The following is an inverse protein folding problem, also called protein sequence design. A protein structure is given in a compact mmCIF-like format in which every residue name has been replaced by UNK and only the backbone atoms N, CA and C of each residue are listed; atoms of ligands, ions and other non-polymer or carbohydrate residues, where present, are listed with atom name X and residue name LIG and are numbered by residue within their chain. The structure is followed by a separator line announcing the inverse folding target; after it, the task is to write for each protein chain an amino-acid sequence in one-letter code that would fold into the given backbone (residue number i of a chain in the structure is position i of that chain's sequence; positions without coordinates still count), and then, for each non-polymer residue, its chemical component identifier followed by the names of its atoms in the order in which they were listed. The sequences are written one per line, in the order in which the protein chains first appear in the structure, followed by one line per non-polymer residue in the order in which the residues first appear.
data_IF_997838652577
#
_entry.id   IF_997838652577
#
_cell.length_a   1.000
_cell.length_b   1.000
_cell.length_c   1.000
_cell.angle_alpha   90.00
_cell.angle_beta   90.00
_cell.angle_gamma   90.00
#
_symmetry.space_group_name_H-M   'P 1'
#
loop_
_entity.id
_entity.type
_entity.pdbx_description
1 polymer ?
#
# COMPACT_ATOMS: atom_id res chain seq x y z
N UNK A 1 21.17 -15.87 -5.21
CA UNK A 1 21.57 -16.56 -3.96
C UNK A 1 20.45 -16.23 -2.95
N UNK A 2 19.97 -17.34 -1.76
CA UNK A 2 18.74 -18.21 -1.23
C UNK A 2 19.09 -17.58 0.30
N UNK A 3 18.73 -17.02 1.16
CA UNK A 3 18.76 -16.40 2.38
C UNK A 3 16.84 -16.88 2.72
N UNK A 4 16.78 -18.15 3.34
CA UNK A 4 15.86 -19.20 4.30
C UNK A 4 16.57 -18.32 5.59
N UNK A 5 15.24 -17.85 6.58
CA UNK A 5 15.02 -17.59 7.56
C UNK A 5 14.86 -18.82 8.35
N UNK A 6 14.38 -19.59 7.81
CA UNK A 6 13.65 -20.63 8.58
C UNK A 6 12.61 -19.97 9.72
N UNK A 7 11.78 -19.68 9.51
CA UNK A 7 11.12 -19.08 10.33
C UNK A 7 11.30 -18.34 11.35
N UNK A 8 12.61 -17.83 11.87
CA UNK A 8 13.47 -17.31 12.52
C UNK A 8 13.09 -15.54 12.49
N UNK A 9 13.12 -14.79 13.50
CA UNK A 9 12.96 -13.16 13.86
C UNK A 9 14.42 -13.21 14.53
N UNK A 10 14.98 -11.69 13.76
CA UNK A 10 15.55 -10.85 14.25
C UNK A 10 15.03 -9.80 14.82
N UNK A 11 15.42 -9.35 16.28
CA UNK A 11 14.60 -8.50 16.73
C UNK A 11 15.64 -7.30 17.35
N UNK A 12 14.95 -6.44 17.28
CA UNK A 12 15.64 -5.01 17.71
C UNK A 12 16.68 -4.38 16.84
N UNK A 13 16.71 -4.76 15.47
CA UNK A 13 17.69 -4.47 14.85
C UNK A 13 18.02 -2.86 14.54
N UNK A 14 18.66 -2.40 15.13
CA UNK A 14 18.79 -1.03 15.37
C UNK A 14 20.16 -0.53 13.85
N UNK A 15 19.54 0.47 12.66
CA UNK A 15 20.45 0.79 11.96
C UNK A 15 20.10 2.34 11.62
N UNK A 16 21.34 3.30 12.05
CA UNK A 16 21.34 4.80 12.19
C UNK A 16 21.98 5.31 10.63
N UNK A 17 21.24 5.47 9.97
CA UNK A 17 22.24 6.06 8.38
C UNK A 17 21.79 6.86 7.97
N UNK A 18 21.82 8.43 8.20
CA UNK A 18 20.90 9.38 7.76
C UNK A 18 21.15 9.66 5.96
N UNK A 19 22.69 9.40 6.00
CA UNK A 19 23.08 10.01 4.87
C UNK A 19 23.25 9.38 4.10
N UNK A 20 23.17 7.92 4.20
CA UNK A 20 23.20 6.77 3.33
C UNK A 20 22.41 5.85 3.20
N UNK A 21 22.09 5.22 1.20
CA UNK A 21 21.48 4.95 0.59
C UNK A 21 21.34 3.85 1.03
N UNK A 22 20.42 2.74 0.26
CA UNK A 22 20.20 1.16 0.40
C UNK A 22 20.52 0.73 1.65
N UNK A 23 19.79 1.18 2.54
CA UNK A 23 19.57 0.63 4.01
C UNK A 23 18.50 -0.41 4.45
N UNK A 24 18.68 -0.95 4.90
CA UNK A 24 18.11 -2.34 5.43
C UNK A 24 18.81 -3.30 5.78
N UNK A 25 18.43 -4.50 6.27
CA UNK A 25 19.15 -5.64 6.53
C UNK A 25 20.04 -6.22 5.55
N UNK A 26 19.54 -6.12 4.50
CA UNK A 26 20.22 -6.50 3.20
C UNK A 26 20.04 -4.89 2.15
N UNK A 27 20.99 -4.51 1.83
CA UNK A 27 21.32 -2.91 1.34
C UNK A 27 20.69 -3.03 -0.05
N UNK A 28 20.95 -4.06 -0.87
CA UNK A 28 20.72 -4.61 -2.31
C UNK A 28 20.54 -5.64 -2.44
N UNK A 29 19.37 -6.31 -3.29
CA UNK A 29 19.64 -7.75 -4.04
C UNK A 29 19.55 -7.65 -5.01
N UNK A 30 20.69 -8.30 -5.93
CA UNK A 30 20.70 -8.44 -7.34
C UNK A 30 19.51 -9.69 -7.73
N UNK A 31 19.70 -9.89 -8.95
CA UNK A 31 18.62 -11.11 -9.98
C UNK A 31 19.23 -12.61 -9.24
N UNK A 32 17.85 -13.09 -8.99
CA UNK A 32 18.58 -14.49 -8.70
C UNK A 32 17.94 -14.59 -6.84
N UNK A 33 17.94 -13.51 -6.53
CA UNK A 33 17.77 -13.24 -4.68
C UNK A 33 16.70 -14.00 -4.72
N UNK A 34 16.63 -14.68 -3.64
CA UNK A 34 15.43 -15.05 -2.94
C UNK A 34 15.95 -14.87 -1.65
N UNK A 35 14.40 -14.22 -0.85
CA UNK A 35 14.60 -13.79 0.85
C UNK A 35 13.11 -14.47 1.62
N UNK A 36 13.50 -15.71 2.41
CA UNK A 36 11.85 -15.98 2.43
C UNK A 36 12.02 -16.29 4.07
N UNK A 37 11.04 -16.47 4.53
CA UNK A 37 10.55 -17.15 6.09
C UNK A 37 11.88 -16.18 7.49
N UNK A 38 11.70 -15.22 7.00
CA UNK A 38 12.34 -14.39 8.10
C UNK A 38 10.94 -12.85 8.89
N UNK A 39 11.41 -12.92 10.00
CA UNK A 39 11.23 -12.22 10.67
C UNK A 39 11.72 -10.98 11.26
N UNK A 40 11.53 -9.36 10.80
CA UNK A 40 12.18 -8.61 11.57
C UNK A 40 10.94 -7.92 12.73
N UNK A 41 11.62 -7.92 13.97
CA UNK A 41 10.94 -7.19 15.27
C UNK A 41 11.24 -6.43 15.85
N UNK A 42 10.20 -5.04 15.89
CA UNK A 42 11.13 -4.31 16.94
C UNK A 42 12.20 -3.31 16.11
N UNK A 43 12.35 -3.09 14.36
CA UNK A 43 13.25 -2.88 14.08
C UNK A 43 12.88 -0.78 14.23
N UNK A 44 14.22 -0.24 14.28
CA UNK A 44 14.13 1.08 14.41
C UNK A 44 15.66 1.40 13.04
N UNK A 45 15.26 1.75 12.12
CA UNK A 45 15.79 2.13 11.22
C UNK A 45 15.96 3.58 10.64
N UNK A 46 17.24 4.29 10.00
CA UNK A 46 16.82 5.54 9.90
C UNK A 46 17.97 5.03 8.25
N UNK A 47 17.48 5.76 7.34
CA UNK A 47 18.61 5.67 6.01
C UNK A 47 17.95 7.27 5.39
N UNK A 48 18.91 7.25 4.43
CA UNK A 48 18.67 8.57 3.40
C UNK A 48 17.44 8.14 2.50
N UNK A 49 17.72 7.25 1.12
CA UNK A 49 16.92 6.63 0.32
C UNK A 49 16.85 5.02 0.01
N UNK A 50 16.11 4.61 -0.84
CA UNK A 50 15.95 3.24 -0.94
C UNK A 50 15.83 2.25 0.60
N UNK A 51 15.12 2.75 1.73
CA UNK A 51 15.32 2.76 2.84
C UNK A 51 14.18 1.90 3.45
N UNK A 52 14.33 0.13 3.65
CA UNK A 52 13.57 -0.76 4.07
C UNK A 52 13.99 -1.52 5.28
N UNK A 53 12.87 -2.40 5.81
CA UNK A 53 13.29 -2.91 7.52
C UNK A 53 14.51 -4.30 6.69
N UNK A 54 13.97 -5.06 5.54
CA UNK A 54 14.49 -6.11 5.40
C UNK A 54 15.39 -5.89 4.10
N UNK A 55 14.61 -5.01 3.19
CA UNK A 55 15.35 -4.46 1.69
C UNK A 55 15.78 -3.46 1.48
N UNK A 56 16.69 -2.45 0.99
CA UNK A 56 16.37 -1.64 1.11
C UNK A 56 16.47 -1.22 -0.54
N UNK A 57 16.71 -2.16 -1.87
CA UNK A 57 16.55 -1.93 -3.18
C UNK A 57 16.58 -3.52 -3.34
N UNK A 58 15.33 -3.84 -3.88
CA UNK A 58 15.08 -5.50 -4.64
C UNK A 58 14.98 -5.37 -5.96
N UNK A 59 16.17 -5.42 -6.44
CA UNK A 59 16.84 -5.15 -8.02
C UNK A 59 15.47 -6.32 -9.31
N UNK A 60 15.78 -7.50 -8.57
CA UNK A 60 14.76 -8.71 -9.46
C UNK A 60 14.41 -9.77 -8.40
N UNK A 61 14.84 -9.55 -6.99
CA UNK A 61 14.51 -11.21 -5.99
C UNK A 61 13.15 -11.26 -6.17
N UNK A 62 13.25 -12.50 -5.12
CA UNK A 62 11.74 -12.97 -4.75
C UNK A 62 12.03 -12.50 -3.10
N UNK A 63 10.80 -11.76 -2.38
CA UNK A 63 10.60 -11.77 -1.19
C UNK A 63 9.65 -12.73 -1.02
N UNK A 64 9.65 -13.58 0.03
CA UNK A 64 8.90 -14.37 0.42
C UNK A 64 8.15 -14.81 2.20
N UNK A 65 7.10 -14.61 2.37
CA UNK A 65 6.79 -15.37 4.19
C UNK A 65 7.52 -14.85 5.07
N UNK A 66 7.35 -13.10 4.66
CA UNK A 66 8.91 -12.49 5.71
C UNK A 66 7.96 -11.13 6.15
N UNK A 67 8.48 -10.85 7.38
CA UNK A 67 8.06 -9.26 7.53
C UNK A 67 8.37 -8.54 8.75
N UNK A 68 8.47 -7.13 8.58
CA UNK A 68 9.01 -6.31 9.34
C UNK A 68 7.81 -5.58 10.43
N UNK A 69 8.36 -5.21 11.55
CA UNK A 69 8.09 -4.53 12.66
C UNK A 69 8.73 -3.27 13.48
N UNK A 70 7.91 -2.30 13.54
CA UNK A 70 8.85 -1.63 14.20
C UNK A 70 9.06 -0.08 13.71
N UNK A 71 9.97 0.44 13.91
CA UNK A 71 10.17 1.99 13.11
C UNK A 71 11.19 2.35 12.18
N UNK A 72 10.65 2.49 10.63
CA UNK A 72 11.81 2.77 9.68
C UNK A 72 11.06 4.44 8.77
N UNK A 73 12.24 4.88 9.18
CA UNK A 73 12.33 6.07 8.73
C UNK A 73 13.69 6.71 7.47
N UNK A 74 13.07 7.52 6.44
CA UNK A 74 13.77 7.98 5.37
C UNK A 74 13.98 9.65 5.36
N UNK A 75 15.26 9.95 5.08
CA UNK A 75 15.34 11.28 5.37
C UNK A 75 14.80 12.17 3.82
N UNK A 76 14.81 11.64 2.87
CA UNK A 76 14.35 11.16 1.15
C UNK A 76 13.21 10.43 1.02
N UNK A 77 13.87 9.74 -0.33
CA UNK A 77 12.75 9.00 -1.17
C UNK A 77 13.07 7.61 -1.19
N UNK A 78 12.01 6.81 -1.32
CA UNK A 78 11.41 5.60 -1.44
C UNK A 78 11.58 4.51 -0.09
N UNK A 79 10.63 4.60 0.91
CA UNK A 79 11.12 4.33 1.94
C UNK A 79 9.66 3.52 2.47
N UNK A 80 9.96 2.06 2.68
CA UNK A 80 8.93 0.98 3.07
C UNK A 80 9.40 -0.04 4.17
N UNK A 81 8.48 -0.25 5.11
CA UNK A 81 8.60 -0.60 6.19
C UNK A 81 9.58 -2.26 5.94
N UNK A 82 9.17 -2.47 4.76
CA UNK A 82 9.81 -3.82 4.51
C UNK A 82 10.59 -4.09 3.23
N UNK A 83 10.56 -3.05 2.52
CA UNK A 83 11.52 -2.66 1.34
C UNK A 83 11.10 -1.58 0.50
N UNK A 84 12.48 -1.00 0.35
CA UNK A 84 12.20 0.45 0.12
C UNK A 84 12.06 0.83 -1.34
N UNK A 85 12.75 -0.36 -1.99
CA UNK A 85 12.62 -0.03 -3.67
C UNK A 85 12.36 -1.44 -4.03
N UNK A 86 11.39 -1.99 -4.24
CA UNK A 86 10.73 -3.03 -5.45
C UNK A 86 11.52 -3.09 -7.18
N UNK A 87 11.62 -3.00 -7.56
CA UNK A 87 12.05 -2.56 -9.42
C UNK A 87 11.33 -3.67 -10.16
N UNK A 88 11.44 -4.99 -10.79
CA UNK A 88 11.06 -5.77 -11.25
C UNK A 88 10.88 -6.95 -10.07
N UNK A 89 11.22 -6.82 -9.09
CA UNK A 89 11.02 -8.10 -7.89
C UNK A 89 9.48 -8.84 -7.28
N UNK A 90 9.47 -9.67 -6.85
CA UNK A 90 8.26 -9.91 -6.65
C UNK A 90 8.34 -10.08 -4.56
N UNK A 91 7.12 -9.64 -4.50
CA UNK A 91 6.90 -9.41 -2.81
C UNK A 91 5.55 -10.45 -2.75
N UNK A 92 5.83 -11.94 -1.85
CA UNK A 92 4.36 -12.20 -1.67
C UNK A 92 4.49 -13.07 -0.15
N UNK A 93 3.20 -12.85 0.11
CA UNK A 93 2.46 -13.39 1.34
C UNK A 93 3.51 -12.46 2.54
N UNK A 94 3.58 -11.47 2.44
CA UNK A 94 4.47 -10.74 3.36
C UNK A 94 3.66 -9.17 4.02
N UNK A 95 4.33 -8.69 5.13
CA UNK A 95 3.93 -7.66 5.89
C UNK A 95 4.30 -6.78 6.55
N UNK A 96 3.95 -6.28 6.59
CA UNK A 96 4.66 -4.88 8.03
C UNK A 96 3.39 -4.19 8.37
N UNK A 97 3.86 -4.22 10.12
CA UNK A 97 3.32 -3.75 10.79
C UNK A 97 3.44 -2.40 11.93
N UNK A 98 4.67 -1.73 11.25
CA UNK A 98 5.32 -0.83 12.09
C UNK A 98 5.26 0.80 11.69
N UNK A 99 5.90 1.64 11.48
CA UNK A 99 6.11 2.99 11.63
C UNK A 99 6.39 3.05 10.44
N UNK A 100 5.65 4.25 9.65
CA UNK A 100 6.91 4.73 8.40
C UNK A 100 7.11 6.18 8.11
N UNK A 101 7.98 6.84 8.30
CA UNK A 101 8.22 8.13 7.78
C UNK A 101 9.24 8.27 6.97
N UNK A 102 8.68 9.47 6.05
CA UNK A 102 9.52 9.67 5.14
C UNK A 102 9.49 10.98 4.10
N UNK A 103 9.93 11.27 3.17
CA UNK A 103 9.73 12.49 2.34
C UNK A 103 8.63 12.52 1.22
N UNK A 104 9.35 11.26 0.28
CA UNK A 104 8.67 11.23 -1.00
C UNK A 104 8.90 9.73 -1.19
N UNK A 105 7.24 8.91 -1.87
CA UNK A 105 7.39 7.81 -2.34
C UNK A 105 7.98 6.40 -0.81
N UNK A 106 6.68 7.11 0.01
CA UNK A 106 6.45 6.39 1.37
C UNK A 106 5.48 5.51 1.24
N UNK A 107 5.83 4.31 1.83
CA UNK A 107 4.67 2.86 2.02
C UNK A 107 5.08 2.31 3.17
N UNK A 108 3.34 1.77 3.55
CA UNK A 108 3.52 1.19 4.58
C UNK A 108 4.69 -0.44 4.44
N UNK A 109 4.61 -0.87 3.21
CA UNK A 109 5.45 -1.85 3.10
C UNK A 109 6.21 -1.63 1.53
N UNK A 110 6.51 -1.16 0.97
CA UNK A 110 6.75 -0.63 -0.40
C UNK A 110 7.02 0.81 -0.50
N UNK A 111 7.79 1.20 -0.61
CA UNK A 111 8.10 2.82 -0.96
C UNK A 111 7.72 2.81 -2.76
N UNK A 112 8.31 2.49 -3.31
CA UNK A 112 9.04 2.49 -4.92
C UNK A 112 8.12 1.19 -5.36
N UNK A 113 7.05 0.47 -6.02
CA UNK A 113 7.03 -0.58 -6.71
C UNK A 113 6.99 -0.45 -8.28
N UNK A 114 8.20 -0.68 -9.18
CA UNK A 114 8.79 -0.20 -10.74
C UNK A 114 8.53 -1.73 -11.08
N UNK A 115 7.32 -2.15 -12.31
CA UNK A 115 7.09 -2.94 -12.66
C UNK A 115 7.05 -4.45 -11.87
N UNK A 116 7.55 -4.03 -10.99
CA UNK A 116 7.22 -5.10 -9.30
C UNK A 116 5.43 -6.52 -9.47
N UNK A 117 5.91 -7.05 -8.42
CA UNK A 117 4.60 -7.76 -8.68
C UNK A 117 4.72 -7.34 -6.63
N UNK A 118 3.23 -7.21 -6.18
CA UNK A 118 2.65 -7.70 -4.63
C UNK A 118 1.77 -8.15 -4.62
N UNK A 119 1.57 -9.46 -3.66
CA UNK A 119 0.07 -10.30 -3.83
C UNK A 119 0.32 -10.75 -2.68
N UNK A 120 -1.15 -11.02 -1.74
CA UNK A 120 -1.17 -11.79 -0.67
C UNK A 120 -0.32 -11.00 0.17
N UNK A 121 -0.14 -9.61 0.39
CA UNK A 121 0.64 -8.83 1.50
C UNK A 121 -0.15 -7.21 2.01
N UNK A 122 0.51 -7.24 2.79
CA UNK A 122 -0.63 -6.56 3.90
C UNK A 122 0.70 -5.21 4.90
N UNK A 123 -0.24 -4.30 5.20
CA UNK A 123 0.60 -3.07 6.03
C UNK A 123 -0.89 -2.68 6.80
N UNK A 124 -0.03 -2.62 8.10
CA UNK A 124 -1.02 -2.02 9.19
C UNK A 124 -0.36 -1.22 9.82
N UNK A 125 0.49 -0.53 10.35
CA UNK A 125 1.42 0.77 10.66
C UNK A 125 0.78 1.62 9.81
N UNK A 126 1.12 2.86 10.57
CA UNK A 126 0.29 4.40 10.60
C UNK A 126 1.93 4.91 9.39
N UNK A 127 1.72 5.72 8.08
CA UNK A 127 2.62 6.20 7.06
C UNK A 127 2.49 7.38 7.11
N UNK A 128 3.34 8.27 7.03
CA UNK A 128 3.84 9.58 7.03
C UNK A 128 4.58 10.14 6.27
N UNK A 129 4.51 10.57 4.96
CA UNK A 129 5.03 11.68 4.31
C UNK A 129 5.07 12.98 3.87
N UNK A 130 5.86 13.72 3.11
CA UNK A 130 5.54 15.03 2.10
C UNK A 130 5.00 14.65 1.26
N UNK A 131 5.30 13.65 -0.11
CA UNK A 131 4.77 13.71 -1.52
C UNK A 131 4.67 12.43 -1.73
N UNK A 132 3.50 11.72 -2.54
CA UNK A 132 3.40 10.52 -2.96
C UNK A 132 3.31 9.37 -1.92
N UNK A 133 2.21 9.22 -0.60
CA UNK A 133 2.13 8.68 0.38
C UNK A 133 1.20 7.26 0.29
N UNK A 134 0.99 6.34 0.53
CA UNK A 134 0.33 5.33 0.29
C UNK A 134 0.64 4.26 1.59
N UNK A 135 -0.47 3.63 2.07
CA UNK A 135 -0.59 2.96 3.02
C UNK A 135 0.00 1.66 2.70
N UNK A 136 0.27 0.97 1.69
CA UNK A 136 0.52 -0.17 1.00
C UNK A 136 1.83 0.42 0.35
N UNK A 137 1.77 0.77 -0.41
CA UNK A 137 2.80 1.03 -1.69
C UNK A 137 2.79 3.16 -2.05
N UNK A 138 3.69 3.62 -1.73
CA UNK A 138 3.70 5.05 -2.35
C UNK A 138 3.70 5.47 -3.71
N UNK A 139 4.38 4.98 -4.38
CA UNK A 139 4.49 4.64 -5.76
C UNK A 139 4.49 3.26 -6.65
N UNK A 140 2.96 2.74 -7.46
CA UNK A 140 3.25 1.86 -7.97
C UNK A 140 3.34 2.40 -9.55
N UNK A 141 4.70 2.09 -10.38
CA UNK A 141 4.78 2.24 -11.72
C UNK A 141 4.65 1.22 -13.04
N UNK A 142 3.96 0.84 -12.93
CA UNK A 142 3.60 -0.44 -13.91
C UNK A 142 3.13 -1.63 -13.21
N UNK A 143 3.61 -1.94 -11.78
CA UNK A 143 3.47 -2.77 -11.17
C UNK A 143 2.44 -3.41 -10.50
N UNK A 144 1.99 -4.44 -10.16
CA UNK A 144 0.83 -5.57 -9.71
C UNK A 144 0.94 -5.88 -8.21
N UNK A 145 -0.45 -5.06 -7.81
CA UNK A 145 -0.63 -5.03 -6.56
C UNK A 145 -2.08 -5.85 -6.65
N UNK A 146 -1.85 -7.09 -6.02
CA UNK A 146 -3.48 -8.16 -5.55
C UNK A 146 -3.23 -8.56 -4.32
N UNK A 147 -4.51 -9.05 -3.90
CA UNK A 147 -4.94 -9.32 -2.84
C UNK A 147 -4.53 -8.94 -1.74
N UNK A 148 -4.53 -7.59 -1.64
CA UNK A 148 -3.31 -7.13 -1.04
C UNK A 148 -4.22 -5.99 -0.13
N UNK A 149 -3.71 -5.01 1.09
CA UNK A 149 -4.39 -4.01 1.66
C UNK A 149 -3.32 -3.49 2.81
N UNK A 150 -4.11 -2.70 3.09
CA UNK A 150 -3.77 -1.64 4.09
C UNK A 150 -4.43 -0.83 5.31
N UNK A 151 -4.55 -1.19 6.45
CA UNK A 151 -5.36 -0.48 7.42
C UNK A 151 -4.95 0.27 8.46
N UNK A 152 -3.62 0.95 8.31
CA UNK A 152 -3.23 2.05 9.28
C UNK A 152 -3.40 3.25 8.23
N UNK A 153 -3.44 4.45 9.48
CA UNK A 153 -3.54 6.08 8.76
C UNK A 153 -2.35 6.25 7.81
N UNK A 154 -3.08 6.59 6.87
CA UNK A 154 -2.03 7.78 6.24
C UNK A 154 -2.33 8.91 5.86
N UNK A 155 -0.94 9.74 6.39
CA UNK A 155 -0.67 11.33 6.45
C UNK A 155 0.20 11.75 5.43
N UNK A 156 -0.20 12.44 4.79
CA UNK A 156 0.63 13.24 3.93
C UNK A 156 0.97 15.13 4.07
N UNK A 157 1.86 15.87 3.79
CA UNK A 157 1.89 16.77 3.96
C UNK A 157 1.59 17.82 2.71
N UNK A 158 1.56 17.09 1.55
CA UNK A 158 1.76 17.45 0.14
C UNK A 158 0.66 16.97 -0.67
N UNK A 159 1.08 16.19 -1.86
CA UNK A 159 -0.64 15.66 -2.87
C UNK A 159 0.29 13.92 -2.61
N UNK A 160 -0.59 13.40 -3.56
CA UNK A 160 -0.86 12.21 -3.77
C UNK A 160 -0.92 11.01 -2.55
N UNK A 161 -1.98 11.13 -1.33
CA UNK A 161 -2.19 10.58 -0.85
C UNK A 161 -3.33 9.58 -0.87
N UNK A 162 -2.91 8.44 -0.87
CA UNK A 162 -4.14 7.40 -0.45
C UNK A 162 -3.65 6.32 0.27
N UNK A 163 -5.14 5.48 1.09
CA UNK A 163 -5.42 4.74 1.56
C UNK A 163 -3.95 3.46 1.43
N UNK A 164 -4.03 3.31 -0.01
CA UNK A 164 -3.24 1.90 -0.74
C UNK A 164 -1.99 2.09 -1.28
N UNK A 165 -2.42 2.66 -2.41
CA UNK A 165 -1.56 3.58 -2.96
C UNK A 165 -1.13 5.58 -3.24
N UNK A 166 -0.41 5.74 -3.12
CA UNK A 166 -0.29 7.01 -3.49
C UNK A 166 -0.48 7.46 -4.89
N UNK A 167 0.61 7.35 -5.31
CA UNK A 167 0.59 7.46 -7.14
C UNK A 167 0.89 5.95 -7.85
N UNK A 168 -0.43 5.84 -8.85
CA UNK A 168 -0.49 4.64 -9.42
C UNK A 168 -0.55 4.69 -10.95
N UNK A 169 1.13 5.13 -11.77
CA UNK A 169 1.51 5.29 -12.45
C UNK A 169 1.43 3.96 -14.09
N UNK A 170 -0.07 3.67 -14.68
CA UNK A 170 0.16 2.03 -15.23
C UNK A 170 0.35 0.91 -14.85
N UNK A 171 -0.17 1.17 -13.49
CA UNK A 171 0.14 -0.27 -12.59
C UNK A 171 -1.24 -0.87 -12.61
N UNK A 172 -1.60 -2.36 -11.96
CA UNK A 172 -2.55 -2.57 -11.57
C UNK A 172 -2.68 -3.13 -10.23
N UNK A 173 -4.33 -2.54 -10.19
CA UNK A 173 -4.29 -2.96 -8.24
C UNK A 173 -5.90 -3.95 -8.52
N UNK A 174 -6.10 -4.93 -7.84
CA UNK A 174 -7.03 -5.80 -7.99
C UNK A 174 -7.36 -6.39 -6.78
N UNK A 175 -8.58 -6.98 -6.28
CA UNK A 175 -8.72 -7.35 -5.21
C UNK A 175 -8.27 -6.77 -3.71
N UNK A 176 -8.08 -5.44 -4.01
CA UNK A 176 -7.23 -5.09 -2.53
C UNK A 176 -8.11 -3.88 -2.00
N UNK A 177 -7.57 -3.67 -0.78
CA UNK A 177 -8.42 -2.58 0.20
C UNK A 177 -7.76 -1.42 0.82
N UNK A 178 -8.20 -0.40 1.50
CA UNK A 178 -7.94 0.20 2.12
C UNK A 178 -9.11 0.61 3.35
N UNK A 179 -8.56 0.32 4.72
CA UNK A 179 -9.66 0.45 6.30
C UNK A 179 -9.10 2.32 6.72
N UNK A 180 -7.81 2.54 6.76
CA UNK A 180 -7.04 3.36 7.39
C UNK A 180 -7.81 4.51 6.98
N UNK A 181 -8.00 5.67 8.01
CA UNK A 181 -8.33 7.03 7.81
C UNK A 181 -6.77 7.53 7.10
N UNK A 182 -7.28 8.95 6.15
CA UNK A 182 -6.00 9.11 5.18
C UNK A 182 -6.50 11.03 5.12
N UNK A 183 -5.44 11.27 5.24
CA UNK A 183 -5.01 12.89 5.23
C UNK A 183 -3.96 13.43 4.08
N UNK A 184 -4.45 14.22 3.66
CA UNK A 184 -3.39 14.82 2.43
C UNK A 184 -3.69 16.54 2.06
N UNK A 185 -3.11 17.13 1.26
CA UNK A 185 -3.40 18.18 0.35
C UNK A 185 -4.60 17.85 -0.81
N UNK A 186 -3.67 17.46 -1.71
CA UNK A 186 -4.12 17.16 -3.22
C UNK A 186 -4.29 15.95 -3.42
N UNK A 187 -4.90 15.83 -4.33
CA UNK A 187 -5.22 14.29 -4.61
C UNK A 187 -5.00 13.07 -3.99
N UNK A 188 -6.20 13.38 -2.90
CA UNK A 188 -6.18 12.18 -2.07
C UNK A 188 -7.61 11.56 -2.13
N UNK A 189 -7.13 10.07 -2.17
CA UNK A 189 -8.12 9.24 -2.17
C UNK A 189 -8.08 8.16 -0.70
N UNK A 190 -9.18 7.53 -0.88
CA UNK A 190 -9.29 6.11 0.59
C UNK A 190 -8.20 5.13 -0.28
N UNK A 191 -8.41 4.80 -1.19
CA UNK A 191 -7.70 3.77 -1.95
C UNK A 191 -6.53 4.26 -2.77
N UNK A 192 -6.49 5.08 -3.42
CA UNK A 192 -5.36 5.64 -4.70
C UNK A 192 -5.52 7.18 -4.82
N UNK A 193 -4.32 7.93 -4.27
CA UNK A 193 -4.18 9.56 -4.30
C UNK A 193 -4.54 9.80 -5.62
N UNK A 194 -3.55 9.04 -6.73
CA UNK A 194 -3.31 9.43 -8.17
C UNK A 194 -3.41 8.35 -9.11
N UNK A 195 -4.34 8.30 -9.78
CA UNK A 195 -4.46 7.11 -10.82
C UNK A 195 -3.70 7.75 -12.09
N UNK A 196 -2.94 7.40 -13.01
CA UNK A 196 -2.93 7.72 -14.07
C UNK A 196 -2.38 7.15 -15.65
N UNK A 197 -3.05 6.23 -15.98
CA UNK A 197 -3.62 5.33 -16.77
C UNK A 197 -3.41 3.92 -16.24
N UNK A 198 -3.29 3.79 -14.73
CA UNK A 198 -3.44 2.41 -14.00
C UNK A 198 -4.79 2.00 -14.04
N UNK A 199 -4.54 0.81 -14.16
CA UNK A 199 -6.28 -0.20 -13.77
C UNK A 199 -6.39 -0.53 -12.33
N UNK A 200 -7.79 -0.32 -11.79
CA UNK A 200 -8.21 -0.62 -10.26
C UNK A 200 -9.55 -1.67 -10.66
N UNK A 201 -9.29 -2.58 -10.05
CA UNK A 201 -10.69 -3.74 -10.23
C UNK A 201 -11.25 -4.36 -8.79
N UNK A 202 -12.25 -4.25 -8.88
CA UNK A 202 -12.57 -5.01 -7.58
C UNK A 202 -11.82 -4.76 -6.15
N UNK A 203 -11.87 -3.33 -5.60
CA UNK A 203 -10.96 -2.57 -4.94
C UNK A 203 -12.42 -1.78 -4.19
N UNK A 204 -11.95 -1.83 -2.17
CA UNK A 204 -12.84 -0.75 -1.85
C UNK A 204 -11.83 0.17 -0.53
N UNK A 205 -12.38 1.37 -0.59
CA UNK A 205 -12.04 2.03 1.12
C UNK A 205 -12.89 2.67 1.76
N UNK A 206 -12.74 2.19 3.02
CA UNK A 206 -13.54 2.59 3.86
C UNK A 206 -13.05 3.61 5.36
N UNK A 207 -12.05 4.28 5.45
CA UNK A 207 -11.76 5.41 5.77
C UNK A 207 -12.02 6.13 5.81
N UNK A 208 -11.64 7.28 6.75
CA UNK A 208 -12.46 8.77 6.17
C UNK A 208 -10.80 9.41 5.33
N UNK A 209 -12.21 10.12 4.75
CA UNK A 209 -10.68 10.79 3.70
C UNK A 209 -10.99 12.25 3.76
N UNK A 210 -9.38 13.12 3.97
CA UNK A 210 -9.77 14.61 4.38
C UNK A 210 -8.34 15.20 3.29
N UNK A 211 -8.99 16.17 3.05
CA UNK A 211 -7.77 16.92 2.01
C UNK A 211 -8.22 18.41 1.07
N UNK A 212 -7.31 19.12 0.65
CA UNK A 212 -8.17 20.36 0.24
C UNK A 212 -8.98 20.77 -1.23
N UNK A 213 -8.39 19.77 -2.14
CA UNK A 213 -8.40 19.63 -3.45
C UNK A 213 -8.36 18.30 -4.03
N UNK A 214 -9.49 18.09 -5.11
CA UNK A 214 -9.22 16.37 -5.73
C UNK A 214 -9.26 15.29 -4.55
N UNK A 215 -10.48 15.26 -3.82
CA UNK A 215 -10.53 14.45 -2.43
C UNK A 215 -12.04 13.34 -3.07
N UNK A 216 -11.05 12.26 -3.35
CA UNK A 216 -12.14 11.63 -3.97
C UNK A 216 -12.44 10.20 -2.78
N UNK A 217 -13.64 9.62 -2.21
CA UNK A 217 -13.97 8.53 -1.32
C UNK A 217 -13.39 6.98 -1.88
N UNK A 218 -12.43 7.34 -2.91
CA UNK A 218 -11.61 6.10 -3.32
C UNK A 218 -10.68 6.62 -4.46
N UNK A 219 -10.44 7.14 -5.11
CA UNK A 219 -9.64 7.90 -5.72
C UNK A 219 -9.53 9.82 -5.84
N UNK A 220 -8.27 10.20 -5.63
CA UNK A 220 -8.24 11.55 -5.29
C UNK A 220 -7.89 12.43 -6.97
N UNK A 221 -7.60 11.86 -7.34
CA UNK A 221 -7.09 12.11 -9.23
C UNK A 221 -7.23 10.82 -9.90
N UNK A 222 -8.11 10.41 -11.15
CA UNK A 222 -7.99 10.04 -12.16
C UNK A 222 -7.88 11.00 -13.36
N UNK A 223 -6.35 10.21 -14.16
CA UNK A 223 -6.01 10.96 -15.46
C UNK A 223 -6.96 10.52 -16.71
N UNK A 224 -6.50 8.55 -16.67
CA UNK A 224 -7.24 8.32 -17.69
C UNK A 224 -6.82 6.63 -17.75
N UNK A 225 -6.96 6.34 -16.01
CA UNK A 225 -7.30 5.19 -15.94
C UNK A 225 -8.53 4.07 -15.75
N UNK A 226 -8.52 2.96 -15.95
CA UNK A 226 -9.38 2.11 -15.70
C UNK A 226 -9.76 1.72 -14.32
N UNK A 227 -10.92 2.33 -13.96
CA UNK A 227 -11.75 1.53 -12.64
C UNK A 227 -13.29 0.48 -12.96
N UNK A 228 -13.07 -0.34 -12.25
CA UNK A 228 -14.44 -1.04 -12.51
C UNK A 228 -14.50 -1.75 -11.08
N UNK A 229 -16.11 -2.02 -10.75
CA UNK A 229 -16.62 -2.87 -9.62
C UNK A 229 -15.50 -2.16 -8.02
N UNK A 230 -15.26 -1.16 -8.14
CA UNK A 230 -14.98 -0.57 -6.93
C UNK A 230 -15.74 -0.04 -6.05
N UNK A 231 -15.60 0.11 -4.45
CA UNK A 231 -16.29 0.80 -3.96
C UNK A 231 -15.73 1.77 -2.78
N UNK A 232 -16.14 2.91 -2.19
CA UNK A 232 -15.71 3.51 -0.88
C UNK A 232 -17.15 3.51 0.00
N UNK A 233 -16.92 4.12 1.34
CA UNK A 233 -17.81 4.12 2.32
C UNK A 233 -18.14 5.76 2.31
N UNK A 234 -19.65 5.96 1.49
CA UNK A 234 -20.13 6.94 1.67
C UNK A 234 -20.78 7.77 2.81
N UNK A 235 -20.62 6.86 4.24
CA UNK A 235 -21.03 7.56 5.03
C UNK A 235 -19.47 8.59 6.06
N UNK A 236 -18.26 7.43 5.55
CA UNK A 236 -17.02 8.28 6.04
C UNK A 236 -16.86 9.38 5.44
N UNK A 237 -16.93 9.29 3.88
CA UNK A 237 -16.64 10.28 2.96
C UNK A 237 -18.13 10.66 1.91
N UNK A 238 -19.13 11.52 2.64
CA UNK A 238 -19.91 12.08 1.46
C UNK A 238 -20.10 12.77 -0.01
N UNK A 239 -18.34 12.81 0.04
CA UNK A 239 -18.11 13.57 -1.37
C UNK A 239 -17.92 12.22 -2.82
N UNK A 240 -17.69 12.79 -3.69
CA UNK A 240 -17.34 12.24 -5.30
C UNK A 240 -16.30 10.84 -5.05
N UNK A 241 -16.23 9.98 -5.24
CA UNK A 241 -16.14 8.95 -5.52
C UNK A 241 -14.32 8.93 -6.02
N UNK A 242 -14.78 9.79 -7.14
CA UNK A 242 -13.22 9.76 -7.82
C UNK A 242 -13.34 11.37 -7.48
N UNK A 243 -12.36 12.24 -7.13
CA UNK A 243 -12.14 13.60 -6.87
C UNK A 243 -12.21 14.59 -7.92
N UNK A 244 -12.25 14.04 -9.38
CA UNK A 244 -12.25 14.61 -10.30
C UNK A 244 -13.63 14.49 -11.21
N UNK A 245 -13.72 13.26 -11.25
CA UNK A 245 -14.67 13.27 -11.48
C UNK A 245 -16.14 12.70 -10.68
N UNK A 246 -17.15 13.83 -10.93
CA UNK A 246 -18.50 13.24 -9.86
C UNK A 246 -19.17 11.86 -10.38
N UNK A 247 -18.86 11.27 -11.05
CA UNK A 247 -19.89 9.84 -11.62
C UNK A 247 -19.11 8.72 -12.37
N UNK A 248 -17.96 8.96 -11.79
CA UNK A 248 -17.17 7.68 -12.53
C UNK A 248 -18.33 6.04 -12.60
N UNK A 249 -18.20 5.58 -13.87
CA UNK A 249 -19.11 4.68 -13.65
C UNK A 249 -18.76 3.16 -13.08
N UNK A 250 -17.76 2.81 -12.76
CA UNK A 250 -17.20 2.17 -12.46
C UNK A 250 -16.37 2.59 -10.41
N UNK A 251 -17.27 3.29 -9.74
CA UNK A 251 -17.00 3.59 -8.53
C UNK A 251 -18.17 3.75 -8.03
N UNK A 252 -18.72 2.68 -6.83
CA UNK A 252 -19.86 2.86 -6.34
C UNK A 252 -19.50 3.67 -4.96
N UNK A 253 -20.62 4.58 -4.08
CA UNK A 253 -20.80 4.67 -2.75
C UNK A 253 -21.62 3.53 -1.79
N UNK A 254 -21.32 3.41 -1.27
CA UNK A 254 -22.12 2.36 -0.42
C UNK A 254 -21.93 2.45 1.10
N UNK A 255 -23.03 2.64 1.83
CA UNK A 255 -22.91 2.65 3.13
C UNK A 255 -21.86 1.82 4.21
N UNK A 256 -21.24 1.84 5.28
CA UNK A 256 -20.87 0.97 6.05
C UNK A 256 -21.78 -0.44 6.10
N UNK A 257 -22.95 0.03 6.26
CA UNK A 257 -23.88 -1.21 6.56
C UNK A 257 -23.91 -2.01 5.49
N UNK A 258 -23.98 -1.44 4.32
CA UNK A 258 -24.16 -2.03 2.75
C UNK A 258 -22.78 -3.03 2.51
N UNK A 259 -21.89 -2.60 2.97
CA UNK A 259 -20.30 -2.80 2.64
C UNK A 259 -20.27 -4.17 3.80
N UNK A 260 -20.76 -4.11 4.62
CA UNK A 260 -20.67 -5.40 5.49
C UNK A 260 -21.18 -6.73 5.40
N UNK A 261 -22.38 -6.44 4.03
CA UNK A 261 -22.97 -7.43 3.17
C UNK A 261 -22.37 -8.16 2.07
N UNK A 262 -21.67 -9.35 2.04
CA UNK A 262 -21.49 -10.12 0.80
C UNK A 262 -21.88 -9.78 -0.17
N UNK A 263 -23.26 -9.25 -0.23
CA UNK A 263 -24.09 -9.85 -2.00
C UNK A 263 -23.28 -8.59 -2.66
N UNK A 264 -23.33 -7.30 -2.48
CA UNK A 264 -23.02 -6.21 -3.24
C UNK A 264 -21.62 -6.64 -3.81
N UNK A 265 -20.49 -7.38 -3.26
CA UNK A 265 -19.64 -7.77 -3.45
C UNK A 265 -19.29 -9.08 -4.46
N UNK A 266 -20.54 -9.88 -4.47
CA UNK A 266 -21.25 -10.98 -5.40
C UNK A 266 -22.03 -10.21 -7.00
N UNK A 267 -22.84 -9.30 -6.20
CA UNK A 267 -23.69 -8.38 -7.19
C UNK A 267 -22.32 -8.00 -8.66
N UNK A 268 -21.42 -7.50 -7.87
CA UNK A 268 -20.22 -7.38 -8.76
C UNK A 268 -19.38 -8.10 -9.43
N UNK A 269 -19.63 -9.57 -9.18
CA UNK A 269 -18.84 -10.33 -9.48
C UNK A 269 -17.48 -10.40 -8.87
N UNK A 270 -17.13 -10.01 -7.70
CA UNK A 270 -16.30 -10.64 -7.03
C UNK A 270 -15.93 -12.03 -6.46
N UNK A 271 -14.98 -12.85 -7.15
CA UNK A 271 -14.71 -13.87 -6.19
C UNK A 271 -14.71 -14.19 -4.58
N UNK A 272 -15.90 -13.78 -4.09
CA UNK A 272 -16.04 -14.40 -2.52
C UNK A 272 -16.62 -15.64 -2.05
N UNK A 273 -15.86 -15.95 -1.01
CA UNK A 273 -16.95 -17.29 -0.33
C UNK A 273 -17.15 -16.87 0.59
N UNK A 274 -18.67 -17.11 0.52
CA UNK A 274 -19.57 -16.72 1.85
C UNK A 274 -19.13 -17.90 2.69
N UNK A 275 -19.00 -17.49 4.01
CA UNK A 275 -18.91 -18.58 5.26
C UNK A 275 -20.12 -18.41 5.81
N UNK A 276 -20.67 -19.66 5.65
CA UNK A 276 -21.96 -19.91 6.28
C UNK A 276 -22.42 -19.57 7.72
N UNK A 277 -21.02 -19.38 8.56
CA UNK A 277 -20.70 -19.55 9.92
C UNK A 277 -21.24 -17.74 9.76
N UNK A 278 -20.81 -17.26 8.93
CA UNK A 278 -20.40 -15.89 9.72
C UNK A 278 -21.63 -14.82 9.19
N UNK A 279 -22.70 -14.31 10.36
CA UNK A 279 -23.75 -13.63 9.93
C UNK A 279 -23.45 -12.02 9.11
N UNK A 280 -21.83 -12.12 9.26
CA UNK A 280 -21.60 -10.24 8.69
C UNK A 280 -20.34 -10.94 8.15
N UNK A 281 -19.61 -10.72 6.54
CA UNK A 281 -18.67 -10.67 6.10
C UNK A 281 -18.08 -9.59 6.37
N UNK A 282 -16.79 -9.91 6.66
CA UNK A 282 -15.70 -8.83 6.91
C UNK A 282 -14.75 -9.70 5.88
N UNK A 283 -14.85 -8.68 4.65
CA UNK A 283 -13.64 -8.84 3.69
C UNK A 283 -12.03 -9.55 4.32
N UNK A 284 -11.90 -10.73 4.10
CA UNK A 284 -10.66 -11.63 4.61
C UNK A 284 -9.62 -10.49 3.85
#
# INVERSE_FOLDING_TARGET
GTFDGLGFTISNLYINRPSQNYVGLFGYTNSSAEIKNIGLKDVNITGKNYVGGLVGYNHTGTISNSYASGNVSGTANNVGELVGYNHTGTITNSYATGSVTGKNYVGGLVGYNHTGTISNSYATGNVSGQFVTGGLVGNNNGGKISNSYASGNVSGTGNNVGGLVGWDAAGTISNSYATGNVSGQSYTGGLVGSNNTGTITNSYATGTVSGTSRVGGLVGWDAAGTISNSFYDKTKYTGNGVGNNSTHPGVTGKTTQELSYGKIFKDASWDIVADSSVTSLTPV
#
